data_IF_866859739121
#
_entry.id   IF_866859739121
#
_cell.length_a   1.000
_cell.length_b   1.000
_cell.length_c   1.000
_cell.angle_alpha   90.00
_cell.angle_beta   90.00
_cell.angle_gamma   90.00
#
_symmetry.space_group_name_H-M   'P 1'
#
loop_
_entity.id
_entity.type
_entity.pdbx_description
1 polymer ?
#
# COMPACT_ATOMS: atom_id res chain seq x y z
N UNK A 1 11.72 36.55 3.25
CA UNK A 1 11.15 35.76 4.16
C UNK A 1 10.85 34.47 3.50
N UNK A 2 11.28 33.49 2.76
CA UNK A 2 11.23 32.24 2.62
C UNK A 2 9.81 31.48 3.69
N UNK A 3 8.87 31.80 3.43
CA UNK A 3 7.92 30.50 4.08
C UNK A 3 8.64 29.19 3.69
N UNK A 4 8.90 28.46 4.61
CA UNK A 4 9.46 26.85 4.56
C UNK A 4 7.79 26.35 4.60
N UNK A 5 7.37 25.85 4.13
CA UNK A 5 5.53 25.05 4.29
C UNK A 5 6.13 23.86 4.95
N UNK A 6 6.49 23.70 6.37
CA UNK A 6 6.65 22.33 6.50
C UNK A 6 6.01 21.39 6.42
N UNK A 7 6.11 20.84 5.59
CA UNK A 7 5.63 19.01 5.24
C UNK A 7 4.81 18.67 6.47
N UNK A 8 3.69 18.06 6.42
CA UNK A 8 3.16 17.69 7.43
C UNK A 8 3.70 16.39 7.16
N UNK A 9 4.03 15.74 9.04
CA UNK A 9 4.10 14.87 9.32
C UNK A 9 3.13 13.44 9.32
N UNK A 10 3.33 12.50 8.17
CA UNK A 10 2.46 11.72 7.90
C UNK A 10 2.85 10.14 8.10
N UNK A 11 2.06 9.58 8.72
CA UNK A 11 2.14 7.76 8.50
C UNK A 11 1.59 7.47 7.81
N UNK A 12 2.07 6.45 6.74
CA UNK A 12 1.71 5.67 5.97
C UNK A 12 1.72 4.30 6.10
N UNK A 13 0.09 3.29 6.61
CA UNK A 13 0.14 2.15 6.29
C UNK A 13 0.09 1.14 5.15
N UNK A 14 1.18 0.23 4.80
CA UNK A 14 1.14 -0.10 3.55
C UNK A 14 1.16 -1.96 3.42
N UNK A 15 -0.15 -2.57 2.80
CA UNK A 15 -0.08 -3.68 2.43
C UNK A 15 0.12 -4.27 1.13
N UNK A 16 1.28 -4.62 1.25
CA UNK A 16 1.75 -5.17 -0.01
C UNK A 16 0.93 -5.67 -1.26
N UNK A 17 1.50 -5.84 -1.95
CA UNK A 17 0.64 -6.74 -3.07
C UNK A 17 -0.54 -6.83 -2.93
N UNK A 18 -1.77 -5.85 -2.61
CA UNK A 18 -3.09 -5.92 -1.91
C UNK A 18 -4.33 -6.78 -3.37
N UNK A 19 -3.78 -5.54 -4.15
CA UNK A 19 -4.41 -6.69 -5.62
C UNK A 19 -4.73 -8.23 -5.81
N UNK A 20 -3.74 -8.89 -5.58
CA UNK A 20 -3.69 -10.00 -5.36
C UNK A 20 -4.25 -10.92 -4.71
N UNK A 21 -3.84 -9.98 -3.53
CA UNK A 21 -4.31 -11.00 -1.89
C UNK A 21 -5.67 -10.48 -1.56
N UNK A 22 -6.49 -9.28 -2.03
CA UNK A 22 -7.63 -9.16 -2.53
C UNK A 22 -8.44 -10.88 -3.62
N UNK A 23 -7.73 -10.45 -4.14
CA UNK A 23 -8.25 -11.75 -5.50
C UNK A 23 -8.35 -12.97 -5.04
N UNK A 24 -6.80 -13.70 -4.86
CA UNK A 24 -6.43 -14.70 -3.73
C UNK A 24 -7.84 -14.51 -2.84
N UNK A 25 -8.08 -14.14 -1.79
CA UNK A 25 -9.05 -14.62 -0.67
C UNK A 25 -10.22 -14.24 -1.57
N UNK A 26 -10.72 -13.91 -2.27
CA UNK A 26 -11.97 -13.55 -3.04
C UNK A 26 -12.55 -15.03 -3.49
N UNK A 27 -11.59 -15.90 -3.99
CA UNK A 27 -10.95 -16.61 -4.84
C UNK A 27 -10.89 -17.97 -4.54
N UNK A 28 -10.22 -18.00 -3.07
CA UNK A 28 -10.42 -18.84 -2.24
C UNK A 28 -8.54 -19.49 -2.43
N UNK A 29 -7.92 -19.34 -2.85
CA UNK A 29 -6.98 -19.40 -3.43
C UNK A 29 -5.93 -19.26 -2.26
N UNK A 30 -5.33 -20.03 -1.74
CA UNK A 30 -4.36 -20.44 -0.51
C UNK A 30 -3.09 -19.45 -0.83
N UNK A 31 -2.55 -18.93 0.24
CA UNK A 31 -1.40 -17.86 0.09
C UNK A 31 -0.36 -17.99 -0.87
N UNK A 32 -0.13 -19.57 -0.50
CA UNK A 32 1.47 -20.30 -1.24
C UNK A 32 1.39 -20.89 -2.75
N UNK A 33 0.36 -20.71 -3.30
CA UNK A 33 -0.24 -20.83 -4.43
C UNK A 33 0.30 -19.33 -5.44
N UNK A 34 0.86 -19.15 -6.42
CA UNK A 34 1.33 -18.11 -7.02
C UNK A 34 0.27 -17.71 -7.83
N UNK A 35 0.33 -16.16 -7.81
CA UNK A 35 -1.07 -15.78 -8.51
C UNK A 35 -0.69 -14.09 -8.61
N UNK A 36 -1.44 -13.68 -9.87
CA UNK A 36 -1.15 -12.52 -10.40
C UNK A 36 -2.85 -12.32 -10.64
N UNK A 37 -3.05 -11.01 -10.90
CA UNK A 37 -4.08 -9.97 -11.18
C UNK A 37 -3.97 -9.88 -12.52
N UNK A 38 -4.67 -9.25 -13.52
CA UNK A 38 -4.71 -8.76 -14.78
C UNK A 38 -5.82 -8.40 -15.54
N UNK A 39 -5.79 -7.26 -16.28
CA UNK A 39 -6.60 -6.82 -17.28
C UNK A 39 -7.47 -7.68 -18.33
N UNK A 40 -7.15 -9.04 -18.91
CA UNK A 40 -7.38 -9.56 -19.82
C UNK A 40 -6.37 -10.20 -20.86
N UNK A 41 -5.08 -8.81 -20.93
CA UNK A 41 -4.03 -9.03 -21.86
C UNK A 41 -2.74 -8.95 -20.94
N UNK A 42 -2.94 -8.08 -19.52
CA UNK A 42 -1.14 -7.93 -18.80
C UNK A 42 -1.73 -8.64 -17.93
N UNK A 43 -0.59 -8.53 -16.86
CA UNK A 43 -0.71 -8.50 -15.67
C UNK A 43 -0.37 -7.27 -14.95
N UNK A 44 -1.16 -7.27 -13.77
CA UNK A 44 -1.33 -6.07 -13.01
C UNK A 44 -0.33 -6.05 -11.94
N UNK A 45 -0.87 -6.99 -10.99
CA UNK A 45 -0.62 -7.25 -9.51
C UNK A 45 0.50 -8.62 -9.65
N UNK A 46 0.95 -9.12 -8.49
CA UNK A 46 2.15 -10.54 -8.97
C UNK A 46 1.73 -10.48 -7.23
N UNK A 47 1.95 -11.96 -6.61
CA UNK A 47 2.23 -12.16 -5.70
C UNK A 47 3.74 -12.58 -5.11
N UNK A 48 3.93 -12.50 -4.42
CA UNK A 48 5.49 -12.80 -3.92
C UNK A 48 6.32 -14.21 -4.39
N UNK A 49 5.11 -15.60 -4.35
CA UNK A 49 5.38 -16.54 -4.67
C UNK A 49 5.95 -16.47 -6.31
N UNK A 50 4.64 -15.84 -7.03
CA UNK A 50 4.85 -15.78 -8.46
C UNK A 50 6.16 -14.96 -8.96
N UNK A 51 6.56 -14.17 -8.15
CA UNK A 51 7.27 -12.83 -8.61
C UNK A 51 8.70 -13.96 -8.23
N UNK A 52 8.92 -14.67 -7.11
CA UNK A 52 10.38 -15.28 -6.94
C UNK A 52 10.34 -16.31 -8.59
N UNK A 53 9.12 -16.42 -9.06
CA UNK A 53 9.39 -17.53 -10.51
C UNK A 53 9.50 -16.12 -11.88
N UNK A 54 9.63 -15.51 -11.55
CA UNK A 54 10.16 -14.61 -12.61
C UNK A 54 8.80 -13.57 -13.02
N UNK A 55 8.13 -14.15 -12.69
CA UNK A 55 6.30 -12.92 -13.10
C UNK A 55 6.42 -11.70 -13.13
N UNK A 56 6.63 -10.71 -13.84
CA UNK A 56 6.81 -9.47 -13.49
C UNK A 56 5.14 -8.58 -14.09
N UNK A 57 5.01 -7.61 -13.42
CA UNK A 57 3.58 -6.38 -13.92
C UNK A 57 4.09 -6.01 -15.14
N UNK A 58 3.04 -5.98 -15.90
CA UNK A 58 3.19 -5.40 -17.10
C UNK A 58 3.22 -6.49 -18.48
N UNK A 59 3.71 -8.22 -17.73
CA UNK A 59 3.96 -8.98 -18.39
C UNK A 59 2.76 -9.06 -19.56
N UNK A 60 2.76 -10.10 -20.04
CA UNK A 60 1.38 -10.75 -21.11
C UNK A 60 0.50 -12.44 -20.72
N UNK A 61 -0.25 -12.39 -19.98
CA UNK A 61 -0.54 -13.33 -19.52
C UNK A 61 0.10 -14.61 -19.96
N UNK A 62 0.22 -15.28 -21.37
CA UNK A 62 0.82 -16.48 -22.07
C UNK A 62 2.72 -16.45 -21.78
N UNK A 63 2.89 -15.15 -21.04
CA UNK A 63 4.24 -14.88 -20.64
C UNK A 63 4.45 -15.44 -19.27
N UNK A 64 3.35 -15.02 -18.72
CA UNK A 64 3.70 -15.21 -17.22
C UNK A 64 3.29 -16.97 -17.01
N UNK A 65 2.45 -17.20 -17.72
CA UNK A 65 2.06 -18.53 -17.75
C UNK A 65 3.30 -19.26 -18.25
N UNK A 66 4.23 -19.17 -18.71
CA UNK A 66 5.60 -19.42 -19.58
C UNK A 66 6.83 -19.70 -18.30
N UNK A 67 6.83 -18.50 -17.43
CA UNK A 67 7.26 -18.07 -16.23
C UNK A 67 7.32 -19.29 -15.53
N UNK A 68 5.54 -19.46 -14.78
CA UNK A 68 4.99 -20.22 -14.37
C UNK A 68 4.10 -20.99 -14.29
N UNK A 69 4.05 -21.75 -14.58
CA UNK A 69 2.83 -22.68 -15.31
C UNK A 69 1.65 -22.83 -14.08
N UNK A 70 2.03 -22.98 -13.01
CA UNK A 70 0.93 -23.21 -12.05
C UNK A 70 0.41 -22.27 -11.46
N UNK A 71 0.51 -20.88 -12.28
CA UNK A 71 0.38 -19.44 -11.47
C UNK A 71 -1.27 -19.32 -11.82
N UNK A 72 -2.13 -18.94 -10.73
CA UNK A 72 -3.60 -18.14 -11.05
C UNK A 72 -3.84 -17.15 -11.24
N UNK A 73 -4.35 -17.17 -12.28
CA UNK A 73 -4.51 -15.67 -13.29
C UNK A 73 -5.67 -15.09 -13.34
N UNK A 74 -6.37 -14.36 -11.85
CA UNK A 74 -7.22 -13.66 -11.45
C UNK A 74 -7.84 -12.42 -12.09
N UNK A 75 -9.14 -12.39 -12.50
CA UNK A 75 -9.32 -11.15 -12.99
C UNK A 75 -8.91 -9.66 -12.07
N UNK A 76 -8.74 -8.60 -12.44
CA UNK A 76 -8.95 -7.38 -11.85
C UNK A 76 -10.43 -6.96 -11.39
N UNK A 77 -10.41 -6.35 -10.54
CA UNK A 77 -11.55 -6.25 -9.81
C UNK A 77 -11.42 -4.83 -8.20
N UNK A 78 -11.44 -3.36 -9.07
CA UNK A 78 -10.98 -2.42 -8.09
C UNK A 78 -12.61 -2.60 -6.74
N UNK A 79 -13.55 -2.74 -7.42
CA UNK A 79 -14.50 -2.63 -6.38
C UNK A 79 -14.39 -3.59 -5.42
N UNK A 80 -14.06 -5.33 -5.55
CA UNK A 80 -13.45 -6.20 -5.05
C UNK A 80 -12.22 -5.86 -3.97
N UNK A 81 -11.67 -5.16 -4.39
CA UNK A 81 -10.29 -4.72 -4.20
C UNK A 81 -10.30 -3.59 -2.57
N UNK A 82 -11.51 -2.98 -2.95
CA UNK A 82 -11.63 -1.88 -2.13
C UNK A 82 -12.68 -2.64 -0.98
N UNK A 83 -13.56 -3.61 -1.03
CA UNK A 83 -14.65 -3.83 -0.17
C UNK A 83 -13.46 -4.87 0.85
N UNK A 84 -12.41 -6.05 -0.12
CA UNK A 84 -11.60 -6.80 0.89
C UNK A 84 -10.80 -5.90 1.91
N UNK A 85 -10.13 -4.67 1.31
CA UNK A 85 -9.45 -3.33 2.36
C UNK A 85 -10.32 -2.81 3.37
N UNK A 86 -11.63 -2.77 3.40
CA UNK A 86 -12.16 -2.21 4.48
C UNK A 86 -11.69 -2.68 5.95
N UNK A 87 -12.07 -3.80 5.96
CA UNK A 87 -11.31 -4.58 7.45
C UNK A 87 -10.26 -4.02 7.73
N UNK A 88 -9.17 -4.05 7.01
CA UNK A 88 -7.80 -3.11 7.57
C UNK A 88 -7.62 -1.94 8.22
N UNK A 89 -8.52 -0.78 7.07
CA UNK A 89 -8.97 0.48 7.38
C UNK A 89 -9.91 1.10 8.59
N UNK A 90 -10.47 -0.52 8.73
CA UNK A 90 -11.35 -0.17 9.96
C UNK A 90 -10.47 -0.48 11.07
N UNK A 91 -9.40 -1.70 11.56
CA UNK A 91 -8.94 -2.34 12.12
C UNK A 91 -7.68 -0.93 12.88
N UNK A 92 -6.92 -0.20 11.44
CA UNK A 92 -6.14 1.07 11.50
C UNK A 92 -7.05 2.13 12.54
N UNK A 93 -8.36 2.75 12.35
CA UNK A 93 -9.06 3.34 12.51
C UNK A 93 -9.05 3.52 14.50
N UNK A 94 -9.06 2.06 14.70
CA UNK A 94 -9.26 1.74 16.32
C UNK A 94 -7.75 2.42 16.82
N UNK A 95 -6.53 2.36 16.10
CA UNK A 95 -5.65 2.95 16.40
C UNK A 95 -5.57 4.57 15.93
N UNK A 96 -5.83 5.01 15.50
CA UNK A 96 -5.55 6.38 14.55
C UNK A 96 -7.11 6.79 14.09
N UNK A 97 -7.63 8.09 14.93
CA UNK A 97 -8.81 8.70 13.90
C UNK A 97 -8.42 9.39 12.94
N UNK A 98 -8.90 9.87 12.04
CA UNK A 98 -9.02 10.87 10.90
C UNK A 98 -8.25 9.77 9.50
N UNK A 99 -8.59 8.33 9.36
CA UNK A 99 -7.33 8.19 8.21
C UNK A 99 -8.03 8.21 6.82
N UNK A 100 -7.17 8.35 6.23
CA UNK A 100 -7.51 8.41 4.75
C UNK A 100 -7.22 7.72 3.76
N UNK A 101 -8.19 6.72 2.82
CA UNK A 101 -8.29 5.26 1.84
C UNK A 101 -7.36 6.15 0.96
N UNK A 102 -6.40 6.04 0.53
CA UNK A 102 -5.69 6.74 -0.71
C UNK A 102 -5.31 5.51 -1.86
N UNK A 103 -5.60 4.60 -1.57
CA UNK A 103 -6.24 3.56 -2.36
C UNK A 103 -6.06 2.21 -1.78
N UNK A 104 -7.12 1.25 -2.11
CA UNK A 104 -6.83 -0.36 -1.57
C UNK A 104 -5.45 -0.78 -1.43
N UNK A 105 -4.96 -1.10 -0.16
CA UNK A 105 -3.72 -1.71 0.28
C UNK A 105 -2.57 -0.18 0.94
N UNK A 106 -3.23 1.14 0.88
CA UNK A 106 -2.47 2.27 1.26
C UNK A 106 -3.69 3.17 2.13
N UNK A 107 -3.22 3.40 3.08
CA UNK A 107 -3.40 4.20 3.92
C UNK A 107 -2.81 5.57 4.71
N UNK A 108 -3.32 6.88 4.58
CA UNK A 108 -2.75 8.09 5.27
C UNK A 108 -3.02 8.29 6.19
N UNK A 109 -2.31 8.36 7.13
CA UNK A 109 -2.68 8.98 8.79
C UNK A 109 -1.74 9.83 9.58
N UNK A 110 -2.35 10.58 10.27
CA UNK A 110 -1.78 11.84 11.22
C UNK A 110 -1.09 10.94 12.09
N UNK A 111 0.57 11.63 12.34
CA UNK A 111 1.44 10.82 13.17
C UNK A 111 1.27 11.58 14.74
N UNK A 112 1.78 13.25 14.36
CA UNK A 112 1.90 13.90 15.74
C UNK A 112 0.77 13.56 16.77
N UNK A 113 -0.57 13.13 16.76
CA UNK A 113 -1.10 13.14 17.81
C UNK A 113 -1.17 11.68 18.34
N UNK A 114 -1.28 10.69 17.36
CA UNK A 114 -1.23 9.48 18.05
C UNK A 114 0.40 9.12 18.84
N UNK A 115 1.27 9.67 17.87
CA UNK A 115 2.54 9.57 18.04
C UNK A 115 2.91 9.44 19.24
N UNK A 116 2.41 10.77 19.90
CA UNK A 116 2.18 11.87 21.34
C UNK A 116 1.24 10.69 21.92
N UNK A 117 0.61 10.06 21.94
CA UNK A 117 -0.41 8.85 22.44
C UNK A 117 0.05 8.10 22.56
N UNK A 118 1.10 7.55 22.13
CA UNK A 118 1.71 6.20 21.95
C UNK A 118 2.96 6.07 22.35
N UNK A 119 3.36 7.25 22.86
CA UNK A 119 5.18 7.43 22.95
C UNK A 119 5.76 7.96 21.67
N UNK A 120 5.48 7.37 20.86
CA UNK A 120 7.09 7.44 20.16
C UNK A 120 5.96 6.62 18.20
N UNK A 121 7.10 7.53 17.30
CA UNK A 121 6.45 7.52 16.11
C UNK A 121 6.09 5.86 15.54
N UNK A 122 7.44 4.68 16.25
CA UNK A 122 7.95 3.62 16.55
C UNK A 122 7.07 2.69 16.65
N UNK A 123 6.73 2.98 17.86
CA UNK A 123 5.57 2.36 18.76
C UNK A 123 4.39 3.05 18.13
N UNK A 124 4.04 3.74 17.64
CA UNK A 124 2.68 3.82 16.84
C UNK A 124 2.91 2.56 15.82
N UNK A 125 4.02 2.74 14.91
CA UNK A 125 3.75 1.95 13.64
C UNK A 125 3.96 0.23 14.39
N UNK A 126 4.21 0.20 15.20
CA UNK A 126 4.57 -1.45 15.86
C UNK A 126 2.75 -1.73 16.17
N UNK A 127 2.27 -0.72 16.96
CA UNK A 127 0.84 -0.77 17.48
C UNK A 127 0.10 -0.96 15.97
N UNK A 128 -0.10 -0.29 14.98
CA UNK A 128 -0.66 -0.56 13.71
C UNK A 128 -0.55 -1.82 13.15
N UNK A 129 0.63 -1.93 13.29
CA UNK A 129 1.05 -3.41 12.33
C UNK A 129 0.41 -4.57 13.00
N UNK A 130 0.78 -4.56 14.53
CA UNK A 130 0.10 -5.39 15.59
C UNK A 130 -1.45 -5.71 15.20
N UNK A 131 -1.97 -4.32 15.15
CA UNK A 131 -3.54 -4.42 15.26
C UNK A 131 -3.63 -4.84 14.19
N UNK A 132 -3.91 -4.52 12.88
CA UNK A 132 -4.08 -5.26 11.50
C UNK A 132 -3.42 -6.43 11.58
N UNK A 133 -2.56 -6.76 11.96
CA UNK A 133 -2.47 -8.37 11.69
C UNK A 133 -3.42 -9.17 12.70
N UNK A 134 -3.86 -8.95 13.99
CA UNK A 134 -4.87 -9.60 14.42
C UNK A 134 -6.03 -9.49 14.19
N UNK A 135 -6.61 -8.51 13.74
CA UNK A 135 -7.81 -8.56 13.01
C UNK A 135 -8.29 -8.73 11.69
N UNK A 136 -7.07 -9.11 10.66
CA UNK A 136 -7.29 -9.18 9.81
C UNK A 136 -6.88 -10.23 9.11
N UNK A 137 -5.55 -10.55 9.94
CA UNK A 137 -4.48 -11.42 9.48
C UNK A 137 -3.58 -11.36 8.00
N UNK A 138 -3.68 -9.75 8.01
CA UNK A 138 -2.96 -9.31 7.05
C UNK A 138 -1.41 -8.91 7.43
N UNK A 139 -0.57 -9.04 7.11
CA UNK A 139 1.18 -8.55 7.39
C UNK A 139 0.65 -6.83 6.44
N UNK A 140 1.15 -6.24 6.94
CA UNK A 140 1.23 -4.49 6.78
C UNK A 140 3.05 -4.03 7.50
N UNK A 141 3.08 -3.00 6.83
CA UNK A 141 4.20 -2.25 6.78
C UNK A 141 3.80 -0.75 7.15
N UNK A 142 4.47 0.28 7.76
CA UNK A 142 4.03 1.31 8.14
C UNK A 142 5.42 1.98 8.32
N UNK A 143 5.34 3.22 7.52
CA UNK A 143 6.52 4.43 7.55
C UNK A 143 6.06 5.85 7.82
N UNK A 144 6.92 6.43 8.75
CA UNK A 144 6.87 8.06 8.89
C UNK A 144 7.58 9.09 8.30
N UNK A 145 7.07 9.90 7.99
CA UNK A 145 8.02 10.94 7.56
C UNK A 145 7.46 12.31 6.78
N UNK A 146 8.24 13.49 6.81
CA UNK A 146 7.67 14.97 6.64
C UNK A 146 6.81 14.84 4.96
N UNK A 147 5.93 14.87 4.91
CA UNK A 147 5.14 15.08 3.30
C UNK A 147 5.12 13.48 2.71
N UNK A 148 3.91 12.97 1.93
CA UNK A 148 3.73 11.67 1.90
C UNK A 148 3.95 10.98 0.42
N UNK A 149 4.99 11.64 -0.28
CA UNK A 149 5.89 11.11 -0.79
C UNK A 149 7.07 9.99 -0.28
N UNK A 150 7.80 10.79 0.60
CA UNK A 150 8.74 10.00 1.51
C UNK A 150 7.98 8.96 2.83
N UNK A 151 6.73 9.31 3.34
CA UNK A 151 6.12 8.35 3.73
C UNK A 151 5.61 7.02 3.29
N UNK A 152 5.50 7.27 2.13
CA UNK A 152 5.50 6.00 1.24
C UNK A 152 6.34 5.10 0.70
N UNK A 153 7.37 6.05 0.59
CA UNK A 153 8.46 4.95 0.29
C UNK A 153 9.24 4.59 1.57
N UNK A 154 8.90 5.47 2.75
CA UNK A 154 9.60 4.63 4.12
C UNK A 154 8.82 3.67 4.39
N UNK A 155 7.41 3.59 4.27
CA UNK A 155 6.48 2.59 4.69
C UNK A 155 6.80 1.18 4.05
N UNK A 156 7.21 1.03 2.50
CA UNK A 156 8.41 -0.08 1.96
C UNK A 156 9.26 -0.41 2.25
N UNK A 157 9.74 0.26 3.68
CA UNK A 157 11.01 -0.09 4.34
C UNK A 157 11.04 -0.57 5.78
N UNK A 158 9.91 -0.39 6.03
CA UNK A 158 9.04 -0.19 7.30
C UNK A 158 9.87 0.62 8.18
N UNK A 159 10.59 2.25 7.66
CA UNK A 159 10.89 3.08 8.48
C UNK A 159 10.55 4.32 8.92
N UNK A 160 10.92 4.92 10.26
CA UNK A 160 10.36 6.26 10.60
C UNK A 160 11.59 6.79 10.36
N UNK A 161 11.44 7.65 9.71
CA UNK A 161 12.35 8.82 9.11
C UNK A 161 12.49 10.06 9.85
N UNK A 162 13.81 10.34 10.67
CA UNK A 162 13.77 11.41 11.37
C UNK A 162 12.82 13.02 10.58
N UNK A 163 12.39 13.55 11.86
CA UNK A 163 11.87 15.25 11.52
C UNK A 163 13.00 15.50 10.91
N UNK A 164 12.76 16.34 9.83
CA UNK A 164 13.18 17.64 8.68
C UNK A 164 14.45 16.62 7.80
N UNK A 165 14.59 15.09 7.76
CA UNK A 165 15.42 14.49 7.01
C UNK A 165 14.90 13.82 5.74
N UNK A 166 13.56 14.25 5.78
CA UNK A 166 13.06 13.09 4.68
C UNK A 166 13.51 14.24 3.21
N UNK A 167 13.72 15.16 2.81
CA UNK A 167 14.92 15.68 2.19
C UNK A 167 15.99 14.69 1.87
N UNK A 168 16.87 14.43 2.54
CA UNK A 168 18.28 13.81 2.76
C UNK A 168 17.82 12.44 2.53
N UNK A 169 16.68 11.79 2.91
CA UNK A 169 16.01 10.52 2.29
C UNK A 169 15.31 10.06 1.23
N UNK A 170 15.14 11.01 0.88
CA UNK A 170 14.38 11.14 -0.84
C UNK A 170 16.18 11.73 -1.63
N UNK A 171 16.79 12.39 -1.79
CA UNK A 171 17.82 12.46 -2.82
C UNK A 171 18.41 11.41 -3.16
N UNK A 172 18.61 11.06 -2.87
CA UNK A 172 19.44 9.50 -3.55
C UNK A 172 18.56 8.53 -4.17
N UNK A 173 17.14 8.69 -4.24
CA UNK A 173 16.14 8.06 -4.57
C UNK A 173 16.19 8.03 -6.28
N UNK A 174 15.41 7.25 -7.17
CA UNK A 174 15.52 6.82 -8.01
C UNK A 174 14.51 8.03 -8.74
N UNK A 175 13.87 8.30 -10.23
CA UNK A 175 12.99 8.85 -10.07
C UNK A 175 12.07 7.79 -10.87
N UNK A 176 12.24 6.26 -11.26
CA UNK A 176 11.56 4.92 -11.25
C UNK A 176 10.47 4.91 -10.03
N UNK A 177 11.14 4.70 -8.67
CA UNK A 177 10.54 5.25 -7.32
C UNK A 177 9.52 6.15 -6.65
N UNK A 178 9.97 7.09 -7.68
CA UNK A 178 8.95 8.22 -7.04
C UNK A 178 7.74 8.03 -8.10
N UNK A 179 8.27 7.70 -9.31
CA UNK A 179 7.18 7.62 -10.49
C UNK A 179 5.72 6.91 -10.39
N UNK A 180 6.45 5.51 -9.55
CA UNK A 180 6.06 4.46 -9.38
C UNK A 180 4.76 4.65 -8.05
N UNK A 181 5.38 5.54 -7.27
CA UNK A 181 4.26 6.19 -6.25
C UNK A 181 3.08 7.65 -6.64
N UNK A 182 4.03 8.17 -7.82
CA UNK A 182 2.88 9.06 -8.48
C UNK A 182 1.65 8.77 -9.14
N UNK A 183 1.57 7.51 -10.24
CA UNK A 183 1.22 6.88 -10.82
C UNK A 183 -0.48 6.19 -10.37
N UNK A 184 0.24 5.84 -9.12
CA UNK A 184 -1.18 5.51 -7.90
C UNK A 184 -1.91 6.49 -7.72
N UNK A 185 -1.47 7.67 -7.69
CA UNK A 185 -2.74 8.99 -7.28
C UNK A 185 -3.62 9.15 -8.18
N UNK A 186 -3.22 9.34 -9.37
CA UNK A 186 -3.73 9.80 -10.63
C UNK A 186 -5.05 8.78 -10.77
N UNK A 187 -5.03 7.44 -10.38
CA UNK A 187 -6.37 6.49 -9.63
C UNK A 187 -7.44 6.94 -8.89
N UNK A 188 -7.14 7.73 -7.75
CA UNK A 188 -7.23 7.89 -6.68
C UNK A 188 -8.62 9.24 -7.38
N UNK A 189 -7.98 10.15 -7.95
CA UNK A 189 -9.42 11.25 -8.24
C UNK A 189 -10.41 10.82 -8.47
N UNK A 190 -10.14 9.68 -9.58
CA UNK A 190 -11.11 9.13 -10.75
C UNK A 190 -12.22 8.52 -9.59
N UNK A 191 -11.93 7.89 -8.41
CA UNK A 191 -12.83 7.07 -7.85
C UNK A 191 -13.33 8.16 -6.77
N UNK A 192 -12.98 8.74 -6.55
CA UNK A 192 -13.06 10.02 -5.68
C UNK A 192 -14.44 11.20 -6.37
N UNK A 193 -14.75 11.02 -7.68
CA UNK A 193 -15.38 11.85 -8.53
C UNK A 193 -16.78 10.98 -8.95
N UNK A 194 -16.54 9.41 -9.09
CA UNK A 194 -17.67 8.84 -9.07
C UNK A 194 -18.77 8.81 -7.88
N UNK A 195 -17.68 9.10 -6.64
CA UNK A 195 -18.40 8.56 -5.52
C UNK A 195 -19.67 9.61 -5.21
N UNK A 196 -18.88 10.53 -5.77
CA UNK A 196 -19.40 12.47 -5.56
C UNK A 196 -20.86 12.83 -5.89
N UNK A 197 -21.47 11.33 -6.96
CA UNK A 197 -22.49 11.69 -8.25
C UNK A 197 -23.52 10.93 -7.54
N UNK A 198 -24.17 10.57 -6.68
CA UNK A 198 -24.83 9.49 -6.48
C UNK A 198 -25.33 10.74 -4.93
#
# INVERSE_FOLDING_TARGET
MSTETTATRTAVLWVPDWPVLAAMRAAQVPAHVPAATHDGRRVLAVSATARAQGVRRGMRRRRAQECCPEIELLDADDGRDAREFEPVALAAETVVAGIEVARPGLLLLPSGGPARYHGTEERLAQVLVERVAQDTGHESQVGVADGILAAVLAARESRVVPVGESRAYLAPRSLGDVVHVAMSRDRVTQVRDVMSTE
#
